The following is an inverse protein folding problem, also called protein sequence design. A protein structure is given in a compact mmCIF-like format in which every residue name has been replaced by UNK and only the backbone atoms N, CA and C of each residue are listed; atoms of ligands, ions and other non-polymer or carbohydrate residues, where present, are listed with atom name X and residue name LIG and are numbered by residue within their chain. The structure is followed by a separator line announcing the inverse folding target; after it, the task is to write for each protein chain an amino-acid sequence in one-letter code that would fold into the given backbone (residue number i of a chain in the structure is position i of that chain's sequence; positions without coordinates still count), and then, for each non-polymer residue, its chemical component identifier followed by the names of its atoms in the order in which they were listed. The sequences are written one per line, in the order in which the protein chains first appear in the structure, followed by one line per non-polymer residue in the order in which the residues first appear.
data_IF_488755056073
#
_entry.id   IF_488755056073
#
_cell.length_a   1.000
_cell.length_b   1.000
_cell.length_c   1.000
_cell.angle_alpha   90.00
_cell.angle_beta   90.00
_cell.angle_gamma   90.00
#
_symmetry.space_group_name_H-M   'P 1'
#
loop_
_entity.id
_entity.type
_entity.pdbx_description
1 polymer ?
#
# COMPACT_ATOMS: atom_id res chain seq x y z
N UNK A 1 -7.66 -12.57 13.04
CA UNK A 1 -8.71 -11.57 12.09
C UNK A 1 -9.48 -12.39 12.04
N UNK A 2 -10.55 -11.55 11.97
CA UNK A 2 -11.89 -12.65 12.14
C UNK A 2 -12.24 -12.95 13.34
N UNK A 3 -12.68 -14.76 13.78
CA UNK A 3 -12.22 -15.96 14.44
C UNK A 3 -11.04 -16.40 14.47
N UNK A 4 -10.26 -16.25 13.38
CA UNK A 4 -9.05 -16.82 13.05
C UNK A 4 -7.89 -16.23 13.87
N UNK A 5 -6.81 -16.75 14.57
CA UNK A 5 -5.13 -16.32 15.37
C UNK A 5 -4.82 -17.25 14.09
N UNK A 6 -4.21 -16.28 13.24
CA UNK A 6 -2.90 -16.59 12.29
C UNK A 6 -2.23 -16.49 12.23
N UNK A 7 -1.32 -17.62 12.38
CA UNK A 7 0.40 -17.39 12.40
C UNK A 7 0.67 -16.68 11.02
N UNK A 8 2.34 -16.56 11.37
CA UNK A 8 3.13 -15.97 10.38
C UNK A 8 2.93 -17.10 9.25
N UNK A 9 2.86 -16.97 7.92
CA UNK A 9 2.52 -17.16 6.70
C UNK A 9 3.74 -18.29 6.46
N UNK A 10 3.88 -19.15 6.12
CA UNK A 10 5.10 -20.35 5.85
C UNK A 10 5.25 -20.57 4.24
N UNK A 11 4.81 -19.49 3.22
CA UNK A 11 4.84 -19.53 1.88
C UNK A 11 4.57 -17.89 1.38
N UNK A 12 4.62 -17.33 -0.20
CA UNK A 12 3.98 -16.68 -0.77
C UNK A 12 2.71 -16.50 -0.40
N UNK A 13 2.30 -17.49 -1.20
CA UNK A 13 0.68 -17.68 -1.63
C UNK A 13 0.21 -17.83 -0.33
N UNK A 14 0.44 -18.14 0.53
CA UNK A 14 -0.41 -17.90 1.98
C UNK A 14 -0.47 -16.22 1.96
N UNK A 15 0.98 -16.18 2.11
CA UNK A 15 1.06 -14.05 2.63
C UNK A 15 0.26 -13.59 1.75
N UNK A 16 -0.09 -13.61 0.59
CA UNK A 16 -0.63 -12.62 -0.80
C UNK A 16 -2.54 -13.41 0.28
N UNK A 17 -2.63 -14.52 0.28
CA UNK A 17 -4.31 -14.75 0.45
C UNK A 17 -4.24 -14.07 1.67
N UNK A 18 -3.50 -14.04 2.98
CA UNK A 18 -3.63 -13.44 4.07
C UNK A 18 -3.92 -11.83 3.94
N UNK A 19 -3.07 -11.38 3.08
CA UNK A 19 -2.61 -9.81 2.49
C UNK A 19 -4.09 -9.02 2.32
N UNK A 20 -4.91 -9.97 1.35
CA UNK A 20 -6.22 -9.89 0.47
C UNK A 20 -7.10 -9.88 1.80
N UNK A 21 -7.29 -10.46 2.51
CA UNK A 21 -7.93 -10.43 3.78
C UNK A 21 -8.01 -9.57 4.68
N UNK A 22 -6.71 -9.00 4.92
CA UNK A 22 -6.18 -7.73 5.85
C UNK A 22 -6.95 -6.13 4.66
N UNK A 23 -6.94 -7.01 3.52
CA UNK A 23 -7.03 -4.95 2.74
C UNK A 23 -8.68 -5.20 3.06
N UNK A 24 -9.24 -6.49 3.08
CA UNK A 24 -10.81 -6.44 2.72
C UNK A 24 -11.44 -5.67 4.03
N UNK A 25 -10.62 -6.34 5.13
CA UNK A 25 -11.11 -6.16 6.84
C UNK A 25 -10.82 -4.41 7.17
N UNK A 26 -9.60 -3.82 6.68
CA UNK A 26 -9.07 -2.90 6.82
C UNK A 26 -10.11 -1.72 6.18
N UNK A 27 -10.18 -2.11 4.59
CA UNK A 27 -11.42 -1.15 3.98
C UNK A 27 -12.92 -1.15 4.61
N UNK A 28 -12.93 -1.77 5.16
CA UNK A 28 -14.39 -2.16 5.88
C UNK A 28 -14.55 -1.66 7.16
N UNK A 29 -13.34 -0.78 7.77
CA UNK A 29 -13.45 0.21 8.61
C UNK A 29 -13.09 1.29 8.86
N UNK A 30 -12.64 1.91 7.57
CA UNK A 30 -12.43 3.18 7.32
C UNK A 30 -13.15 3.31 5.74
N UNK A 31 -13.40 4.83 5.93
CA UNK A 31 -13.87 5.37 4.71
C UNK A 31 -13.12 6.00 3.42
N UNK A 32 -11.57 5.31 3.35
CA UNK A 32 -10.49 5.97 2.54
C UNK A 32 -9.79 4.92 1.65
N UNK A 33 -8.59 4.90 1.33
CA UNK A 33 -7.54 4.14 0.57
C UNK A 33 -7.15 3.51 1.21
N UNK A 34 -6.53 2.24 1.25
CA UNK A 34 -5.96 1.62 1.81
C UNK A 34 -3.92 1.41 1.02
N UNK A 35 -3.30 1.54 2.01
CA UNK A 35 -1.75 1.09 1.29
C UNK A 35 -1.08 0.21 1.72
N UNK A 36 -0.03 -0.73 1.00
CA UNK A 36 1.07 -1.33 1.66
C UNK A 36 1.60 -0.60 0.88
N UNK A 37 2.75 -0.35 1.56
CA UNK A 37 4.23 0.46 1.35
C UNK A 37 5.06 -0.95 1.17
N UNK A 38 5.86 -0.65 0.55
CA UNK A 38 7.29 -1.88 -0.05
C UNK A 38 6.93 -3.09 -0.04
N UNK A 39 5.66 -3.61 -0.83
CA UNK A 39 5.08 -4.50 -0.57
C UNK A 39 5.85 -5.86 -1.00
N UNK A 40 6.85 -5.48 -1.82
CA UNK A 40 7.66 -6.19 -2.49
C UNK A 40 8.75 -6.86 -1.79
N UNK A 41 9.23 -5.49 -0.51
CA UNK A 41 10.33 -6.09 0.66
C UNK A 41 9.36 -6.81 1.93
N UNK A 42 8.42 -5.84 2.25
CA UNK A 42 7.31 -6.55 3.45
C UNK A 42 7.25 -8.40 2.88
N UNK A 43 6.78 -8.94 1.54
CA UNK A 43 6.20 -9.99 1.34
C UNK A 43 7.94 -11.15 0.85
N UNK A 44 8.93 -10.36 0.49
CA UNK A 44 10.26 -11.11 0.28
C UNK A 44 10.80 -12.40 0.94
N UNK A 45 10.90 -12.20 2.40
CA UNK A 45 10.65 -13.35 3.36
C UNK A 45 9.87 -14.39 2.67
N UNK A 46 8.72 -14.49 2.05
CA UNK A 46 7.58 -16.08 1.79
C UNK A 46 8.38 -15.82 0.63
N UNK A 47 8.83 -15.36 -0.21
CA UNK A 47 9.39 -15.56 -1.27
C UNK A 47 10.17 -17.03 -0.74
N UNK A 48 11.03 -16.60 0.13
CA UNK A 48 12.38 -17.01 0.59
C UNK A 48 11.64 -18.70 1.15
N UNK A 49 10.66 -18.69 2.06
CA UNK A 49 10.47 -19.64 2.60
C UNK A 49 9.46 -20.44 1.54
N UNK A 50 8.65 -20.19 0.65
CA UNK A 50 8.43 -21.10 -0.70
C UNK A 50 9.57 -21.88 -1.66
N UNK A 51 10.90 -20.72 -1.58
CA UNK A 51 12.14 -21.54 -2.38
C UNK A 51 12.29 -22.54 -1.34
N UNK A 52 12.69 -22.68 0.32
CA UNK A 52 13.10 -23.59 0.95
C UNK A 52 12.65 -24.91 1.06
N UNK A 53 11.11 -24.56 0.52
CA UNK A 53 10.15 -25.82 0.62
C UNK A 53 10.80 -26.18 -0.38
N UNK A 54 10.47 -25.67 -1.61
CA UNK A 54 10.43 -26.42 -2.94
C UNK A 54 11.96 -27.22 -2.98
N UNK A 55 12.95 -26.45 -2.05
CA UNK A 55 14.30 -27.09 -2.17
C UNK A 55 13.76 -28.03 -1.24
N UNK A 56 13.47 -28.39 -0.42
CA UNK A 56 13.69 -29.31 0.55
C UNK A 56 13.00 -30.51 -0.27
N UNK A 57 11.63 -30.14 -0.73
CA UNK A 57 10.99 -31.17 -1.79
C UNK A 57 12.13 -31.69 -3.29
N UNK A 58 12.63 -30.81 -3.30
CA UNK A 58 13.88 -31.73 -4.32
C UNK A 58 14.69 -32.50 -3.76
N UNK A 59 15.44 -32.44 -2.38
CA UNK A 59 16.33 -32.69 -1.51
C UNK A 59 15.51 -34.22 -1.08
N UNK A 60 14.17 -34.19 -1.04
CA UNK A 60 13.30 -35.49 -1.03
C UNK A 60 13.47 -36.67 -1.93
N UNK A 61 13.06 -36.25 -2.75
CA UNK A 61 12.78 -36.59 -4.12
C UNK A 61 14.00 -36.85 -4.80
N UNK A 62 14.95 -36.75 -4.33
CA UNK A 62 16.31 -36.67 -5.60
C UNK A 62 16.26 -36.04 -6.38
N UNK A 63 16.24 -34.65 -7.00
CA UNK A 63 16.23 -34.03 -8.11
C UNK A 63 17.59 -33.73 -8.64
N UNK A 64 17.05 -33.88 -9.93
CA UNK A 64 18.85 -34.21 -9.97
C UNK A 64 19.45 -32.43 -9.91
N UNK A 65 18.39 -31.32 -10.73
CA UNK A 65 18.93 -30.04 -10.01
C UNK A 65 18.05 -29.47 -9.29
N UNK A 66 18.43 -29.57 -8.10
CA UNK A 66 17.43 -29.13 -6.76
C UNK A 66 17.15 -27.35 -6.88
N UNK A 67 18.21 -26.62 -7.09
CA UNK A 67 18.22 -25.38 -7.24
C UNK A 67 17.27 -24.51 -8.30
N UNK A 68 17.68 -25.71 -9.95
CA UNK A 68 16.44 -24.91 -11.19
C UNK A 68 15.58 -25.91 -10.36
N UNK A 69 14.98 -26.28 -10.00
CA UNK A 69 13.40 -26.77 -9.69
C UNK A 69 13.01 -26.33 -8.13
N UNK A 70 13.87 -25.84 -7.61
CA UNK A 70 13.34 -24.87 -6.35
C UNK A 70 12.87 -23.08 -7.25
N UNK A 71 13.46 -23.11 -7.63
CA UNK A 71 14.23 -21.43 -8.80
C UNK A 71 12.29 -21.56 -9.37
N UNK A 72 12.28 -22.55 -9.80
CA UNK A 72 11.53 -22.61 -11.60
C UNK A 72 9.89 -23.16 -10.77
N UNK A 73 9.79 -23.49 -9.40
CA UNK A 73 8.34 -23.47 -8.59
C UNK A 73 8.42 -22.43 -7.71
N UNK A 74 9.15 -21.51 -7.26
CA UNK A 74 9.36 -20.31 -6.55
C UNK A 74 8.72 -19.41 -7.54
N UNK A 75 9.08 -19.39 -9.04
CA UNK A 75 8.71 -18.49 -9.88
C UNK A 75 7.37 -18.37 -10.15
N UNK A 76 6.69 -19.55 -10.48
CA UNK A 76 5.58 -19.92 -10.89
C UNK A 76 4.77 -20.05 -9.56
N UNK A 77 4.74 -20.18 -8.39
CA UNK A 77 3.90 -19.81 -7.13
C UNK A 77 3.82 -18.00 -7.14
N UNK A 78 4.86 -17.29 -7.06
CA UNK A 78 5.22 -16.37 -6.49
C UNK A 78 4.25 -15.53 -7.77
N UNK A 79 4.70 -15.79 -8.92
CA UNK A 79 3.42 -15.16 -10.36
C UNK A 79 1.95 -15.50 -9.53
N UNK A 80 1.44 -16.51 -9.59
CA UNK A 80 0.42 -17.34 -8.97
C UNK A 80 -0.28 -16.49 -7.79
N UNK A 81 0.60 -16.70 -6.76
CA UNK A 81 0.23 -15.62 -5.45
C UNK A 81 -0.24 -14.13 -5.96
N UNK A 82 0.42 -13.60 -6.94
CA UNK A 82 0.02 -12.22 -6.89
C UNK A 82 -1.00 -12.29 -7.91
N UNK A 83 -0.92 -13.02 -9.23
CA UNK A 83 -2.48 -13.31 -9.64
C UNK A 83 -3.67 -13.44 -8.54
N UNK A 84 -3.97 -14.71 -7.82
CA UNK A 84 -4.99 -14.63 -6.97
C UNK A 84 -4.95 -13.13 -6.14
N UNK A 85 -3.95 -12.64 -5.35
CA UNK A 85 -4.18 -11.16 -4.79
C UNK A 85 -4.68 -10.22 -5.93
N UNK A 86 -4.27 -10.16 -7.07
CA UNK A 86 -4.56 -9.11 -8.46
C UNK A 86 -6.32 -9.56 -8.12
N UNK A 87 -7.03 -10.65 -8.38
CA UNK A 87 -8.32 -11.11 -8.47
C UNK A 87 -9.51 -10.98 -7.03
N UNK A 88 -8.51 -11.57 -6.63
CA UNK A 88 -9.27 -11.59 -5.02
C UNK A 88 -9.62 -9.77 -4.59
N UNK A 89 -8.54 -8.89 -5.12
CA UNK A 89 -8.38 -7.28 -4.48
C UNK A 89 -9.97 -7.33 -5.35
N UNK A 90 -10.16 -7.95 -6.19
CA UNK A 90 -11.28 -7.18 -7.32
C UNK A 90 -12.88 -8.22 -7.28
N UNK A 91 -12.83 -9.39 -6.62
CA UNK A 91 -13.64 -9.98 -5.80
C UNK A 91 -14.33 -10.07 -4.38
N UNK A 92 -13.44 -9.82 -3.66
CA UNK A 92 -13.77 -9.62 -2.31
C UNK A 92 -14.52 -7.87 -2.69
N UNK A 93 -16.11 -7.88 -1.54
CA UNK A 93 -16.55 -6.57 -1.25
C UNK A 93 -16.20 -5.87 -0.13
N UNK A 94 -16.09 -4.85 0.32
CA UNK A 94 -15.90 -3.87 1.18
C UNK A 94 -17.48 -4.31 2.41
N UNK A 95 -17.50 -3.79 3.42
CA UNK A 95 -19.07 -3.79 3.84
C UNK A 95 -19.80 -2.64 3.36
N UNK A 96 -19.04 -1.95 2.56
CA UNK A 96 -20.28 -0.83 1.88
C UNK A 96 -20.43 -1.74 0.20
N UNK A 97 -20.18 -2.57 -0.15
CA UNK A 97 -21.06 -3.26 -1.38
C UNK A 97 -19.80 -2.94 -2.66
N UNK A 98 -18.56 -2.43 -2.38
CA UNK A 98 -17.43 -1.73 -3.18
C UNK A 98 -16.25 -2.77 -3.27
N UNK A 99 -15.56 -2.85 -4.11
CA UNK A 99 -14.29 -3.08 -4.41
C UNK A 99 -13.44 -2.28 -3.51
N UNK A 100 -12.80 -2.77 -2.81
CA UNK A 100 -11.62 -2.05 -1.79
C UNK A 100 -10.96 -1.04 -2.29
N UNK A 101 -10.70 -0.20 -2.03
CA UNK A 101 -10.00 0.98 -2.69
C UNK A 101 -7.98 0.63 -1.96
N UNK A 102 -7.23 0.10 -3.03
CA UNK A 102 -6.15 -0.01 -2.52
C UNK A 102 -5.19 0.02 -3.14
N UNK A 103 -3.53 0.08 -2.92
CA UNK A 103 -2.58 1.20 -3.64
C UNK A 103 -1.67 -0.37 -3.12
N UNK A 104 -0.75 -0.85 -4.01
CA UNK A 104 0.31 -1.13 -3.72
C UNK A 104 1.81 -0.43 -4.00
N UNK A 105 2.59 -0.31 -2.92
CA UNK A 105 4.25 0.66 -3.58
C UNK A 105 4.98 -0.61 -3.47
N UNK A 106 5.95 -0.07 -4.40
CA UNK A 106 7.16 -1.26 -4.60
C UNK A 106 8.23 -0.77 -5.60
N UNK A 107 9.43 -1.35 -5.45
CA UNK A 107 10.69 -1.06 -6.48
C UNK A 107 11.59 -0.90 -5.98
N UNK A 108 11.91 -0.71 -4.16
CA UNK A 108 12.92 -0.51 -3.95
C UNK A 108 13.49 -1.83 -3.33
N UNK A 109 12.94 -3.32 -3.55
CA UNK A 109 13.84 -4.07 -3.34
C UNK A 109 14.51 -4.46 -4.09
N UNK A 110 16.03 -4.63 -3.60
CA UNK A 110 16.95 -5.49 -4.55
C UNK A 110 17.35 -7.11 -4.50
N UNK A 111 16.82 -7.16 -3.90
CA UNK A 111 16.83 -9.39 -3.44
C UNK A 111 15.99 -9.93 -4.21
N UNK A 112 16.78 -11.17 -5.01
CA UNK A 112 16.27 -11.84 -5.70
C UNK A 112 14.57 -11.91 -5.54
N UNK A 113 13.82 -12.18 -3.80
CA UNK A 113 12.70 -12.45 -3.59
C UNK A 113 12.21 -11.09 -4.14
N UNK A 114 12.28 -9.80 -3.83
CA UNK A 114 11.75 -8.91 -3.94
C UNK A 114 11.45 -8.11 -5.75
N UNK A 115 12.37 -8.48 -6.60
CA UNK A 115 12.67 -8.10 -7.44
C UNK A 115 10.76 -9.40 -8.22
N UNK A 116 11.60 -10.77 -7.98
CA UNK A 116 10.46 -11.71 -8.29
C UNK A 116 9.05 -11.11 -8.36
N UNK A 117 9.13 -10.61 -7.11
CA UNK A 117 7.55 -10.04 -6.19
C UNK A 117 7.20 -9.28 -7.62
N UNK A 118 8.32 -7.80 -8.07
CA UNK A 118 8.34 -6.83 -8.66
C UNK A 118 7.58 -6.89 -9.87
N UNK A 119 8.83 -8.12 -10.61
CA UNK A 119 8.09 -8.62 -11.81
C UNK A 119 6.70 -9.31 -12.04
N UNK A 120 6.14 -10.33 -10.92
CA UNK A 120 5.11 -10.84 -10.24
C UNK A 120 3.79 -9.95 -10.90
N UNK A 121 3.94 -8.88 -10.19
CA UNK A 121 2.74 -7.65 -9.65
C UNK A 121 3.13 -7.06 -11.75
N UNK A 122 4.02 -7.02 -11.95
CA UNK A 122 3.59 -6.06 -13.31
C UNK A 122 3.12 -6.96 -14.34
N UNK A 123 3.87 -8.38 -14.52
CA UNK A 123 3.16 -9.30 -15.78
C UNK A 123 1.84 -9.63 -15.37
N UNK A 124 1.15 -10.33 -14.12
CA UNK A 124 -0.17 -9.95 -13.77
C UNK A 124 -0.98 -8.64 -14.35
N UNK A 125 -0.15 -7.20 -13.99
CA UNK A 125 -1.17 -6.70 -14.75
C UNK A 125 -1.29 -6.77 -16.11
N UNK A 126 -0.20 -6.97 -16.70
CA UNK A 126 -0.37 -6.54 -18.08
C UNK A 126 -1.07 -7.78 -18.90
N UNK A 127 -1.03 -9.10 -17.81
CA UNK A 127 -1.98 -10.18 -18.33
C UNK A 127 -3.43 -9.59 -18.36
N UNK A 128 -3.88 -8.87 -17.18
CA UNK A 128 -4.97 -8.26 -17.01
C UNK A 128 -6.33 -9.16 -16.64
N UNK A 129 -7.14 -8.70 -16.46
CA UNK A 129 -8.21 -9.69 -15.30
C UNK A 129 -9.15 -9.97 -16.03
N UNK A 130 -9.81 -11.12 -15.55
CA UNK A 130 -10.84 -12.12 -16.20
C UNK A 130 -10.47 -12.50 -17.40
N UNK A 131 -11.74 -13.57 -17.90
CA UNK A 131 -11.43 -13.65 -19.53
C UNK A 131 -10.75 -12.67 -20.73
N UNK A 132 -11.52 -11.80 -20.23
CA UNK A 132 -11.58 -10.30 -21.17
C UNK A 132 -10.43 -10.15 -21.32
N UNK A 133 -9.24 -10.60 -20.33
CA UNK A 133 -8.24 -9.10 -19.76
C UNK A 133 -8.32 -8.41 -19.30
N UNK A 134 -9.36 -7.80 -19.00
CA UNK A 134 -9.41 -6.40 -19.09
C UNK A 134 -8.46 -5.56 -18.34
N UNK A 135 -8.19 -4.06 -18.10
CA UNK A 135 -7.50 -3.49 -17.36
C UNK A 135 -8.15 -3.22 -16.03
N UNK A 136 -7.43 -3.90 -14.87
CA UNK A 136 -8.00 -3.35 -13.51
C UNK A 136 -7.81 -1.74 -12.92
N UNK A 137 -9.03 -1.75 -12.18
CA UNK A 137 -8.68 -0.35 -11.56
C UNK A 137 -7.48 -0.22 -10.14
N UNK A 138 -8.06 -1.58 -9.64
CA UNK A 138 -7.65 -2.00 -8.65
C UNK A 138 -6.34 -3.16 -8.55
N UNK A 139 -5.78 -2.89 -7.42
CA UNK A 139 -4.87 -2.41 -6.83
C UNK A 139 -4.28 -1.15 -7.84
N UNK A 140 -4.20 0.44 -7.05
CA UNK A 140 -3.37 0.74 -7.93
C UNK A 140 -1.98 0.28 -7.38
N UNK A 141 -1.38 0.49 -9.16
CA UNK A 141 0.54 0.20 -8.51
C UNK A 141 1.61 1.56 -8.60
N UNK A 142 2.25 1.52 -7.36
CA UNK A 142 2.89 2.83 -7.40
C UNK A 142 4.37 2.23 -6.98
N UNK A 143 5.17 2.34 -8.29
CA UNK A 143 6.82 2.31 -8.56
C UNK A 143 7.81 3.21 -8.39
N UNK A 144 8.65 3.05 -7.15
CA UNK A 144 9.66 3.98 -6.88
C UNK A 144 10.47 3.92 -7.75
N UNK A 145 10.90 5.21 -8.03
CA UNK A 145 11.89 5.29 -8.84
C UNK A 145 13.41 6.12 -8.12
N UNK A 146 14.50 5.40 -8.17
CA UNK A 146 15.35 5.71 -7.24
C UNK A 146 16.92 5.75 -8.50
N UNK A 147 17.78 7.00 -8.51
CA UNK A 147 18.84 6.60 -9.08
C UNK A 147 20.04 5.69 -8.42
N UNK A 148 20.54 5.41 -9.01
CA UNK A 148 21.41 4.09 -8.77
C UNK A 148 21.45 2.93 -8.63
N UNK A 149 19.69 2.76 -8.61
CA UNK A 149 18.72 1.57 -8.17
C UNK A 149 18.04 0.68 -9.75
N UNK A 150 17.09 1.40 -10.16
CA UNK A 150 16.51 1.35 -10.93
C UNK A 150 16.03 2.78 -12.24
N UNK A 151 17.18 3.48 -12.09
CA UNK A 151 16.52 4.31 -13.23
C UNK A 151 17.43 4.85 -14.65
N UNK A 152 18.45 4.33 -14.32
CA UNK A 152 19.31 4.54 -15.81
C UNK A 152 19.37 3.04 -15.65
N UNK A 153 20.17 2.65 -17.60
CA UNK A 153 20.60 1.78 -18.10
C UNK A 153 21.74 1.82 -16.76
N UNK A 154 22.48 0.30 -16.85
CA UNK A 154 22.92 -0.51 -16.36
C UNK A 154 22.49 -0.25 -14.37
N UNK A 155 21.32 0.25 -13.97
CA UNK A 155 21.46 -0.06 -12.63
C UNK A 155 20.84 -1.27 -12.11
N UNK A 156 20.88 -1.65 -11.16
CA UNK A 156 20.52 -3.62 -10.85
C UNK A 156 19.15 -3.64 -11.02
N UNK A 157 18.18 -2.91 -10.86
CA UNK A 157 16.86 -3.30 -11.58
C UNK A 157 16.11 -2.39 -12.49
N UNK A 158 17.18 -1.89 -13.76
CA UNK A 158 16.81 -1.13 -14.38
C UNK A 158 15.58 -2.15 -15.39
N UNK A 159 16.14 -3.35 -15.71
CA UNK A 159 15.03 -4.35 -16.32
C UNK A 159 13.86 -4.18 -15.96
N UNK A 160 13.57 -4.40 -14.49
CA UNK A 160 12.50 -3.92 -13.92
C UNK A 160 11.61 -2.24 -14.46
N UNK A 161 12.50 -1.45 -14.33
CA UNK A 161 12.24 0.02 -14.95
C UNK A 161 11.52 -0.34 -16.49
N UNK A 162 12.00 -1.20 -17.15
CA UNK A 162 11.74 -1.32 -18.33
C UNK A 162 10.34 -2.40 -18.57
N UNK A 163 10.14 -3.36 -17.86
CA UNK A 163 8.95 -4.11 -18.12
C UNK A 163 7.96 -3.03 -16.94
N UNK A 164 8.23 -2.21 -16.12
CA UNK A 164 7.23 -1.13 -15.55
C UNK A 164 6.56 -0.07 -16.39
N UNK A 165 7.25 0.62 -17.45
CA UNK A 165 7.69 0.89 -18.39
C UNK A 165 6.57 0.63 -19.93
N UNK A 166 6.40 -1.11 -19.71
CA UNK A 166 5.71 -1.73 -20.76
C UNK A 166 4.52 -2.18 -20.31
N UNK A 167 4.18 -2.65 -18.86
CA UNK A 167 2.82 -2.30 -18.08
C UNK A 167 2.40 -1.08 -18.06
N UNK A 168 2.53 0.39 -17.93
CA UNK A 168 2.35 1.39 -17.97
C UNK A 168 1.46 2.17 -19.68
N UNK A 169 2.15 1.70 -20.19
CA UNK A 169 1.47 1.70 -21.48
C UNK A 169 0.72 1.13 -22.16
N UNK A 170 0.42 -0.14 -21.47
CA UNK A 170 -0.51 -1.14 -21.59
C UNK A 170 -2.10 -0.89 -20.67
N UNK A 171 -1.53 -1.10 -19.75
CA UNK A 171 -2.43 -0.73 -18.33
C UNK A 171 -2.40 0.42 -17.43
N UNK A 172 -1.68 1.73 -17.91
CA UNK A 172 -1.69 3.03 -17.19
C UNK A 172 -1.27 2.62 -15.72
N UNK A 173 -1.28 1.96 -15.03
CA UNK A 173 -0.35 1.60 -13.94
C UNK A 173 0.83 0.36 -14.83
N UNK A 174 2.03 0.88 -13.50
CA UNK A 174 1.85 1.51 -12.41
C UNK A 174 2.39 2.93 -12.72
N UNK A 175 2.14 4.13 -11.48
CA UNK A 175 2.28 5.44 -11.59
C UNK A 175 3.85 5.16 -10.79
N UNK A 176 4.47 6.58 -11.41
CA UNK A 176 5.82 6.67 -10.71
C UNK A 176 5.73 7.70 -9.62
N UNK A 177 6.67 7.24 -8.54
CA UNK A 177 7.60 8.13 -7.52
C UNK A 177 8.94 8.28 -7.48
N UNK A 178 8.94 9.58 -7.90
CA UNK A 178 10.67 9.67 -7.58
C UNK A 178 10.82 9.85 -6.28
N UNK A 179 11.80 8.89 -5.80
CA UNK A 179 12.26 8.76 -4.31
C UNK A 179 13.02 10.26 -3.83
N UNK A 180 13.65 10.76 -4.27
CA UNK A 180 14.65 11.80 -4.00
C UNK A 180 13.43 13.39 -3.55
N UNK A 181 13.03 13.23 -4.49
CA UNK A 181 11.50 14.23 -4.63
C UNK A 181 10.85 13.83 -3.27
N UNK A 182 10.25 13.31 -2.94
CA UNK A 182 9.46 12.47 -2.18
C UNK A 182 10.12 13.01 -0.59
N UNK A 183 11.66 12.19 -0.68
CA UNK A 183 12.33 12.45 0.45
C UNK A 183 12.66 13.95 0.62
N UNK A 184 12.69 14.93 -0.34
CA UNK A 184 12.99 16.44 0.16
C UNK A 184 11.52 16.93 0.61
N UNK A 185 10.30 16.70 -0.05
CA UNK A 185 9.41 17.20 0.44
C UNK A 185 8.76 16.81 1.58
N UNK A 186 8.95 15.79 2.09
CA UNK A 186 8.21 15.34 2.69
C UNK A 186 9.33 14.89 4.11
N UNK A 187 10.40 14.82 3.83
CA UNK A 187 11.88 14.61 4.64
C UNK A 187 11.59 13.10 5.03
N UNK A 188 10.70 12.31 4.46
CA UNK A 188 11.11 10.83 3.90
C UNK A 188 10.96 9.73 3.15
N UNK A 189 10.91 8.98 2.45
CA UNK A 189 10.41 8.07 1.61
C UNK A 189 9.10 7.53 2.20
N UNK A 190 7.85 7.43 1.46
CA UNK A 190 6.84 6.59 1.82
C UNK A 190 5.85 6.66 0.32
N UNK A 191 5.46 5.63 0.04
CA UNK A 191 4.23 5.49 -0.82
C UNK A 191 3.25 6.37 -0.58
N UNK A 192 1.83 7.03 -1.26
CA UNK A 192 0.75 7.88 -0.71
C UNK A 192 0.00 6.82 -0.22
N UNK A 193 -0.87 7.00 1.25
CA UNK A 193 -1.77 6.50 1.77
C UNK A 193 -3.28 7.06 0.80
N UNK A 194 -3.69 5.95 0.05
CA UNK A 194 -4.50 5.67 -0.72
C UNK A 194 -4.34 6.52 -1.95
N UNK A 195 -4.92 7.23 -2.58
CA UNK A 195 -4.53 8.08 -3.94
C UNK A 195 -3.32 8.46 -3.61
N UNK A 196 -2.80 9.82 -2.80
CA UNK A 196 -1.52 10.67 -2.66
C UNK A 196 -1.71 11.84 -1.07
N UNK A 197 -1.80 10.73 -0.24
CA UNK A 197 -1.66 11.12 0.79
C UNK A 197 -0.64 10.92 1.61
N UNK A 198 0.27 12.05 1.50
CA UNK A 198 1.72 11.61 2.25
C UNK A 198 1.62 12.07 3.72
N UNK A 199 2.19 11.30 4.28
CA UNK A 199 2.73 11.51 5.97
C UNK A 199 4.27 12.17 5.81
N UNK A 200 4.24 13.54 6.89
CA UNK A 200 4.98 14.11 7.18
C UNK A 200 6.32 12.99 8.21
N UNK A 201 7.50 13.38 8.41
CA UNK A 201 8.29 12.96 9.20
C UNK A 201 7.74 12.76 10.74
N UNK A 202 7.46 11.54 11.25
CA UNK A 202 7.21 11.03 12.68
C UNK A 202 9.09 9.77 13.31
N UNK A 203 9.19 10.13 14.31
CA UNK A 203 10.31 9.68 14.45
C UNK A 203 9.66 9.12 16.45
N UNK A 204 10.24 7.79 16.55
CA UNK A 204 9.49 7.36 17.85
C UNK A 204 11.07 6.55 18.31
N UNK A 205 11.72 6.70 19.51
CA UNK A 205 13.16 5.46 19.96
C UNK A 205 13.96 5.61 18.62
N UNK A 206 14.28 6.99 18.22
CA UNK A 206 15.36 6.96 16.90
C UNK A 206 14.97 6.56 15.42
N UNK A 207 13.38 5.79 15.24
CA UNK A 207 13.16 5.12 14.29
C UNK A 207 12.26 5.82 13.18
N UNK A 208 12.43 6.25 12.23
CA UNK A 208 11.11 6.60 10.95
C UNK A 208 10.13 5.66 11.02
N UNK A 209 9.27 6.27 11.34
CA UNK A 209 7.44 5.55 11.54
C UNK A 209 6.90 5.95 10.23
N UNK A 210 6.78 5.10 9.26
CA UNK A 210 5.32 5.21 8.40
C UNK A 210 4.28 4.36 8.50
N UNK A 211 4.66 3.03 8.67
CA UNK A 211 3.58 2.01 8.57
C UNK A 211 2.86 1.97 9.73
N UNK A 212 1.51 1.69 9.65
CA UNK A 212 0.80 2.08 10.77
C UNK A 212 -0.45 3.34 10.90
N UNK A 213 0.12 4.70 10.70
CA UNK A 213 -0.39 5.73 10.62
C UNK A 213 -0.94 5.89 10.05
N UNK A 214 -1.84 6.95 9.88
CA UNK A 214 -3.39 7.02 9.17
C UNK A 214 -3.28 8.39 8.89
N UNK A 215 -4.39 9.08 8.65
CA UNK A 215 -4.93 10.34 8.30
C UNK A 215 -6.39 10.44 8.84
N UNK A 216 -6.99 11.27 9.81
CA UNK A 216 -8.43 11.88 10.11
C UNK A 216 -9.36 12.04 9.27
N UNK A 217 -9.32 12.50 7.94
CA UNK A 217 -10.02 13.55 7.56
C UNK A 217 -9.63 14.54 6.52
N UNK A 218 -10.54 15.14 5.47
CA UNK A 218 -10.08 16.05 4.68
C UNK A 218 -11.74 16.88 5.32
N UNK A 219 -10.67 18.17 4.88
CA UNK A 219 -12.19 19.56 4.51
C UNK A 219 -11.19 20.14 3.34
N UNK A 220 -12.00 20.27 1.95
CA UNK A 220 -11.30 20.97 1.19
C UNK A 220 -12.29 22.24 0.88
N UNK A 221 -11.34 23.48 0.87
CA UNK A 221 -12.06 24.54 0.57
C UNK A 221 -11.71 25.31 -1.07
N UNK A 222 -12.98 25.72 -1.26
CA UNK A 222 -13.40 26.31 -2.70
C UNK A 222 -12.98 27.53 -2.40
N UNK A 223 -11.52 27.53 -3.53
CA UNK A 223 -10.36 28.89 -3.44
C UNK A 223 -11.31 29.88 -4.59
N UNK A 224 -12.37 28.94 -5.34
CA UNK A 224 -12.74 29.73 -7.23
C UNK A 224 -13.63 30.35 -6.47
N UNK A 225 -14.61 30.23 -5.92
CA UNK A 225 -15.62 30.70 -4.80
C UNK A 225 -15.32 31.91 -3.74
N UNK A 226 -13.79 31.76 -3.30
CA UNK A 226 -13.65 32.80 -2.43
C UNK A 226 -13.12 34.00 -3.11
N UNK A 227 -12.64 33.39 -4.43
CA UNK A 227 -12.31 34.66 -5.29
C UNK A 227 -13.33 35.38 -6.40
N UNK A 228 -14.38 34.99 -6.36
CA UNK A 228 -15.76 34.94 -6.91
C UNK A 228 -15.92 35.63 -5.82
N UNK A 229 -16.44 36.19 -4.65
CA UNK A 229 -16.64 36.64 -3.29
C UNK A 229 -16.15 37.96 -3.06
N UNK A 230 -14.73 38.24 -3.56
CA UNK A 230 -13.84 39.20 -3.48
C UNK A 230 -13.88 40.38 -4.85
N UNK A 231 -15.04 39.74 -5.65
CA UNK A 231 -14.84 40.17 -7.14
C UNK A 231 -13.55 41.24 -7.33
N UNK A 232 -12.48 40.81 -7.20
CA UNK A 232 -11.50 41.19 -8.35
C UNK A 232 -10.81 42.42 -7.12
N UNK A 233 -11.10 42.49 -5.99
CA UNK A 233 -10.60 42.78 -4.49
C UNK A 233 -9.44 41.99 -3.93
N UNK A 234 -8.44 42.02 -3.90
CA UNK A 234 -7.01 41.37 -3.44
C UNK A 234 -7.25 41.21 -1.73
N UNK A 235 -7.31 42.58 -1.05
CA UNK A 235 -7.19 42.35 0.30
C UNK A 235 -8.30 41.78 0.96
N UNK A 236 -9.64 41.61 0.20
CA UNK A 236 -10.72 41.43 0.27
C UNK A 236 -10.73 39.80 0.41
N UNK A 237 -10.24 39.52 -0.74
CA UNK A 237 -9.74 37.92 -1.00
C UNK A 237 -9.23 37.56 0.35
N UNK A 238 -7.55 37.67 0.84
CA UNK A 238 -7.04 37.55 1.94
C UNK A 238 -8.18 37.15 2.98
N UNK A 239 -8.67 38.33 3.58
CA UNK A 239 -9.33 38.01 4.54
C UNK A 239 -10.36 37.35 4.64
N UNK A 240 -10.96 36.98 3.26
CA UNK A 240 -12.07 35.93 2.77
C UNK A 240 -11.51 34.76 3.54
N UNK A 241 -10.30 34.21 2.83
CA UNK A 241 -9.58 33.61 2.85
C UNK A 241 -8.88 32.86 4.32
N UNK A 242 -8.46 33.83 5.18
CA UNK A 242 -8.18 33.68 6.54
C UNK A 242 -9.86 33.20 7.55
N UNK A 243 -11.14 33.77 7.16
CA UNK A 243 -12.11 33.35 8.37
C UNK A 243 -12.19 32.30 7.55
N UNK A 244 -12.46 31.79 5.84
CA UNK A 244 -12.52 30.20 5.69
C UNK A 244 -11.50 29.13 6.21
N UNK A 245 -10.17 29.79 6.73
CA UNK A 245 -9.48 28.75 6.70
C UNK A 245 -9.47 28.37 8.54
N UNK A 246 -10.10 29.53 9.09
CA UNK A 246 -10.01 29.06 10.38
C UNK A 246 -11.62 27.94 10.69
N UNK A 247 -12.58 28.48 9.89
CA UNK A 247 -14.18 27.44 10.16
C UNK A 247 -13.59 26.40 9.42
N UNK A 248 -12.38 25.89 8.35
CA UNK A 248 -11.98 24.61 7.79
C UNK A 248 -11.23 24.07 9.45
N UNK A 249 -10.39 24.56 9.51
CA UNK A 249 -9.66 24.26 11.34
C UNK A 249 -10.85 24.17 12.28
N UNK A 250 -11.67 24.34 12.54
CA UNK A 250 -12.80 24.30 13.30
C UNK A 250 -13.87 22.94 13.08
N UNK A 251 -13.90 23.04 11.47
CA UNK A 251 -14.36 21.94 10.98
C UNK A 251 -13.46 19.94 11.12
N UNK A 252 -12.61 20.60 10.98
CA UNK A 252 -11.40 19.38 11.00
C UNK A 252 -11.78 19.14 12.85
N UNK A 253 -11.27 19.51 13.66
CA UNK A 253 -10.98 19.65 15.35
C UNK A 253 -12.34 18.75 15.69
N UNK A 254 -13.72 19.23 15.11
CA UNK A 254 -14.87 18.93 15.55
C UNK A 254 -14.98 17.58 15.20
N UNK A 255 -14.57 16.81 14.40
CA UNK A 255 -14.21 15.21 13.61
C UNK A 255 -12.93 14.65 14.52
N UNK A 256 -12.61 15.19 14.80
CA UNK A 256 -11.31 14.80 15.89
C UNK A 256 -11.92 14.88 17.28
N UNK A 257 -12.60 15.50 17.92
CA UNK A 257 -13.36 15.75 19.03
C UNK A 257 -13.90 14.54 19.46
N UNK A 258 -14.56 14.11 18.06
CA UNK A 258 -15.37 12.61 17.97
C UNK A 258 -14.77 11.16 18.57
N UNK A 259 -13.36 11.63 18.52
CA UNK A 259 -12.78 10.30 18.74
C UNK A 259 -12.03 10.14 19.95
N UNK A 260 -12.19 10.85 21.01
CA UNK A 260 -11.61 11.30 22.27
C UNK A 260 -11.84 10.20 23.04
N UNK A 261 -13.82 10.03 23.08
CA UNK A 261 -13.96 8.50 24.21
C UNK A 261 -14.55 7.56 23.37
N UNK A 262 -13.86 7.35 22.06
CA UNK A 262 -13.75 6.18 21.24
C UNK A 262 -12.72 4.66 21.47
N UNK A 263 -12.93 3.64 21.94
CA UNK A 263 -12.69 2.65 22.32
C UNK A 263 -11.77 1.91 21.34
N UNK A 264 -10.85 0.98 21.24
CA UNK A 264 -10.13 -0.09 20.37
C UNK A 264 -11.21 -0.89 19.55
N UNK A 265 -12.30 -1.49 20.92
CA UNK A 265 -12.79 -2.24 20.12
C UNK A 265 -13.68 -1.99 18.71
N UNK A 266 -14.25 -0.61 18.72
CA UNK A 266 -14.97 -0.16 17.65
C UNK A 266 -14.21 -1.08 15.96
N UNK A 267 -13.11 -1.38 16.10
CA UNK A 267 -12.34 -1.56 14.53
C UNK A 267 -10.67 -2.63 15.22
N UNK A 268 -11.34 -4.08 15.73
CA UNK A 268 -10.31 -4.68 16.31
C UNK A 268 -8.76 -4.78 15.31
N UNK A 269 -9.48 -5.01 14.15
CA UNK A 269 -8.24 -4.84 13.13
C UNK A 269 -7.49 -4.18 12.94
N UNK A 270 -7.74 -2.86 13.11
CA UNK A 270 -6.63 -1.43 12.92
C UNK A 270 -6.09 -0.95 14.43
N UNK A 271 -6.98 -1.33 15.41
CA UNK A 271 -6.35 -1.05 16.79
C UNK A 271 -5.91 -1.74 17.69
N UNK A 272 -6.30 -3.28 17.44
CA UNK A 272 -5.39 -4.10 18.72
C UNK A 272 -4.66 -5.05 17.61
N UNK A 273 -4.91 -5.28 16.64
CA UNK A 273 -4.22 -6.14 15.53
C UNK A 273 -3.13 -6.12 14.80
N UNK A 274 -2.52 -4.68 14.67
CA UNK A 274 -1.38 -4.00 14.11
C UNK A 274 -1.57 -3.37 12.81
N UNK A 275 -2.94 -3.40 12.50
CA UNK A 275 -2.79 -2.71 11.24
C UNK A 275 -2.81 -0.94 11.28
N UNK A 276 -2.92 -0.60 12.40
CA UNK A 276 -2.52 0.89 12.65
C UNK A 276 -1.12 0.91 13.66
N UNK A 277 -0.51 -0.23 13.62
CA UNK A 277 1.44 -0.03 14.15
C UNK A 277 1.19 -0.51 15.74
N UNK A 278 0.11 -0.65 16.28
CA UNK A 278 -0.06 -0.89 17.67
C UNK A 278 -1.15 -2.19 18.05
N UNK A 279 -0.78 -2.43 19.13
CA UNK A 279 -1.78 -3.37 19.57
C UNK A 279 -2.77 -2.89 21.25
N UNK A 280 -3.53 -1.89 21.05
CA UNK A 280 -4.42 -1.79 22.34
C UNK A 280 -5.40 -2.50 23.08
N UNK A 281 -5.75 -2.42 23.92
CA UNK A 281 -6.55 -3.17 24.59
C UNK A 281 -7.93 -2.95 24.35
N UNK A 282 -9.35 -3.54 24.73
CA UNK A 282 -10.56 -3.46 23.71
C UNK A 282 -10.82 -2.39 24.61
N UNK A 283 -10.89 -2.02 25.63
CA UNK A 283 -11.30 -0.35 26.33
C UNK A 283 -10.12 0.75 26.61
N UNK A 284 -8.70 0.38 25.76
CA UNK A 284 -7.96 1.88 25.59
C UNK A 284 -8.93 2.33 24.22
N UNK A 285 -8.11 4.13 24.54
CA UNK A 285 -8.59 4.86 23.70
C UNK A 285 -7.99 5.02 22.62
N UNK A 286 -9.05 5.03 21.45
CA UNK A 286 -7.94 5.02 20.31
C UNK A 286 -7.79 7.07 20.15
N UNK A 287 -8.15 7.64 20.39
CA UNK A 287 -7.45 8.91 20.57
C UNK A 287 -5.46 9.30 20.75
N UNK A 288 -5.05 8.27 21.57
CA UNK A 288 -3.76 8.40 22.09
C UNK A 288 -3.23 8.08 20.81
N UNK A 289 -3.44 7.32 19.83
CA UNK A 289 -2.30 7.04 18.60
C UNK A 289 -2.64 7.61 17.52
N UNK A 290 -3.08 9.42 17.56
CA UNK A 290 -3.23 9.73 16.16
C UNK A 290 -2.89 11.39 17.15
#
# INVERSE_FOLDING_TARGET
MGNAEIEQPKSISTATAVTAQIIAQVASHIYGGTTINRIDEVLAPFVKASYDKHYKVAQEWQIADKEAYANARTEKECYDAFQSLEYEVNTLHTANGQTPFVTFGFGLGTSKEARLIQRSILENRMAGLGKNRKTAVFPKLVFAIKDGLNHKFGDPNYDIKQLALECASKRMYPDILNYDQVVKVTGSFKTPMGCRSFLGVYEENGEMLHEGRNNLGVISLNLPRIAIEAKGDEAAFWSLLDKRLELAKKALMTRIARLENVKARVAPILYMEGACGVRLKADDSVAEIF
#
